data_IF_518509260899
#
_entry.id   IF_518509260899
#
_cell.length_a   1.000
_cell.length_b   1.000
_cell.length_c   1.000
_cell.angle_alpha   90.00
_cell.angle_beta   90.00
_cell.angle_gamma   90.00
#
_symmetry.space_group_name_H-M   'P 1'
#
loop_
_entity.id
_entity.type
_entity.pdbx_description
1 polymer ?
#
# COMPACT_ATOMS: atom_id res chain seq x y z
N UNK A 1 7.73 -10.15 -14.98
CA UNK A 1 7.40 -9.02 -14.24
C UNK A 1 6.38 -8.68 -14.00
N UNK A 2 5.93 -8.69 -12.83
CA UNK A 2 5.06 -7.88 -12.39
C UNK A 2 4.45 -6.37 -12.72
N UNK A 3 3.47 -6.31 -12.15
CA UNK A 3 2.74 -4.89 -12.32
C UNK A 3 2.32 -4.39 -11.24
N UNK A 4 2.11 -3.06 -10.82
CA UNK A 4 1.21 -2.87 -9.67
C UNK A 4 -0.21 -3.33 -9.87
N UNK A 5 -0.82 -3.62 -10.92
CA UNK A 5 -2.14 -3.90 -11.60
C UNK A 5 -2.17 -5.73 -11.11
N UNK A 6 -1.53 -6.21 -10.99
CA UNK A 6 -1.42 -7.66 -10.21
C UNK A 6 -1.16 -7.81 -8.75
N UNK A 7 -1.32 -6.28 -7.59
CA UNK A 7 -1.63 -6.34 -6.21
C UNK A 7 -3.11 -6.66 -5.53
N UNK A 8 -3.89 -5.84 -6.50
CA UNK A 8 -5.56 -6.52 -6.08
C UNK A 8 -5.69 -7.70 -6.19
N UNK A 9 -5.65 -8.67 -7.64
CA UNK A 9 -5.75 -9.26 -8.09
C UNK A 9 -5.36 -10.50 -6.93
N UNK A 10 -4.02 -10.30 -6.62
CA UNK A 10 -3.21 -11.26 -5.35
C UNK A 10 -3.74 -11.44 -4.13
N UNK A 11 -4.37 -9.50 -3.75
CA UNK A 11 -4.91 -9.35 -2.47
C UNK A 11 -6.47 -10.30 -2.33
N UNK A 12 -7.27 -10.51 -3.30
CA UNK A 12 -8.21 -10.47 -3.85
C UNK A 12 -8.04 -12.39 -3.61
N UNK A 13 -6.97 -12.97 -4.28
CA UNK A 13 -7.14 -14.01 -3.93
C UNK A 13 -6.77 -14.94 -2.47
N UNK A 14 -5.65 -14.05 -2.06
CA UNK A 14 -5.29 -14.24 -0.21
C UNK A 14 -6.74 -14.48 0.43
N UNK A 15 -8.07 -13.33 -0.08
CA UNK A 15 -8.45 -13.28 1.28
C UNK A 15 -9.89 -14.12 0.58
N UNK A 16 -9.69 -14.34 -0.43
CA UNK A 16 -11.03 -15.09 -1.27
C UNK A 16 -12.40 -14.27 -1.65
N UNK A 17 -11.83 -12.90 -2.05
CA UNK A 17 -12.67 -12.64 -2.56
C UNK A 17 -12.90 -12.37 -3.96
N UNK A 18 -14.04 -11.84 -4.38
CA UNK A 18 -14.18 -12.21 -5.73
C UNK A 18 -14.03 -10.54 -6.37
N UNK A 19 -12.96 -10.72 -7.33
CA UNK A 19 -12.83 -9.09 -8.04
C UNK A 19 -13.13 -9.55 -9.36
N UNK A 20 -14.58 -8.78 -9.94
CA UNK A 20 -14.59 -8.98 -11.24
C UNK A 20 -14.29 -8.29 -12.50
N UNK A 21 -13.85 -7.16 -12.09
CA UNK A 21 -12.66 -6.53 -13.20
C UNK A 21 -11.06 -6.18 -12.52
N UNK A 22 -10.35 -6.60 -13.30
CA UNK A 22 -8.88 -6.14 -13.09
C UNK A 22 -8.28 -6.65 -14.62
N UNK A 23 -7.31 -5.53 -14.48
CA UNK A 23 -6.32 -5.67 -15.82
C UNK A 23 -4.46 -6.91 -15.51
N UNK A 24 -4.31 -6.82 -14.20
CA UNK A 24 -3.43 -7.58 -13.68
C UNK A 24 -4.22 -8.65 -13.38
N UNK A 25 -2.81 -9.89 -13.08
CA UNK A 25 -3.05 -11.58 -12.40
C UNK A 25 -2.56 -11.82 -11.10
N UNK A 26 -3.19 -12.68 -10.15
CA UNK A 26 -2.33 -12.84 -8.94
C UNK A 26 -1.15 -13.48 -9.08
N UNK A 27 -0.31 -13.06 -8.16
CA UNK A 27 0.99 -13.43 -7.64
C UNK A 27 0.85 -14.76 -7.50
N UNK A 28 0.91 -16.00 -7.80
CA UNK A 28 1.13 -17.13 -6.89
C UNK A 28 2.28 -17.12 -6.20
N UNK A 29 3.15 -16.70 -5.76
CA UNK A 29 4.06 -17.33 -5.00
C UNK A 29 3.93 -16.60 -3.59
N UNK A 30 2.95 -14.75 -3.77
CA UNK A 30 3.04 -14.19 -2.90
C UNK A 30 1.26 -14.78 -1.94
N UNK A 31 0.25 -15.78 -2.79
CA UNK A 31 -0.86 -16.18 -2.36
C UNK A 31 0.02 -17.37 -1.44
N UNK A 32 0.46 -18.19 -1.92
CA UNK A 32 0.96 -19.16 -1.28
C UNK A 32 1.71 -19.18 0.03
N UNK A 33 2.76 -18.10 0.18
CA UNK A 33 3.15 -17.48 1.21
C UNK A 33 2.41 -16.83 2.44
N UNK A 34 1.40 -16.34 1.73
CA UNK A 34 0.56 -15.59 2.74
C UNK A 34 -1.30 -16.25 3.23
N UNK A 35 -1.30 -17.32 2.40
CA UNK A 35 -2.41 -17.92 2.76
C UNK A 35 -2.81 -18.75 4.03
N UNK A 36 -1.84 -18.84 4.79
CA UNK A 36 -2.34 -18.87 6.38
C UNK A 36 -2.45 -18.09 7.24
N UNK A 37 -2.13 -16.74 6.67
CA UNK A 37 -2.27 -15.72 7.69
C UNK A 37 -3.96 -15.62 8.05
N UNK A 38 -4.28 -15.00 8.99
CA UNK A 38 -5.49 -14.83 9.40
C UNK A 38 -5.82 -13.58 8.74
N UNK A 39 -5.00 -12.32 8.50
CA UNK A 39 -4.98 -10.93 8.74
C UNK A 39 -4.44 -10.97 7.67
N UNK A 40 -4.56 -9.54 6.71
CA UNK A 40 -3.37 -8.78 5.61
C UNK A 40 -3.36 -7.64 6.05
N UNK A 41 -2.27 -7.14 5.81
CA UNK A 41 -2.30 -5.48 5.65
C UNK A 41 -1.70 -4.90 4.42
N UNK A 42 -2.09 -4.31 3.86
CA UNK A 42 -1.06 -3.60 2.57
C UNK A 42 -1.10 -2.16 3.16
N UNK A 43 0.46 -2.20 3.15
CA UNK A 43 1.48 -0.74 3.36
C UNK A 43 1.61 -0.08 1.73
N UNK A 44 1.12 0.98 1.82
CA UNK A 44 1.50 1.53 0.33
C UNK A 44 2.35 2.83 1.08
N UNK A 45 3.50 3.02 0.24
CA UNK A 45 4.90 3.91 0.57
C UNK A 45 4.62 4.97 -1.07
N UNK A 46 4.74 6.05 -0.35
CA UNK A 46 4.72 7.18 -1.31
C UNK A 46 6.21 7.63 -1.76
N UNK A 47 6.18 7.08 -3.18
CA UNK A 47 7.60 7.86 -3.82
C UNK A 47 9.07 6.33 -3.33
N UNK A 48 8.00 5.03 -2.74
CA UNK A 48 9.13 4.12 -2.63
C UNK A 48 9.41 3.19 -4.04
N UNK A 49 10.62 3.79 -4.77
CA UNK A 49 11.28 3.18 -6.01
C UNK A 49 12.25 1.88 -5.10
N UNK A 50 12.17 0.60 -6.43
CA UNK A 50 13.28 -0.11 -6.28
C UNK A 50 14.60 0.18 -6.45
N UNK A 51 15.61 1.14 -6.82
CA UNK A 51 16.45 1.41 -6.62
C UNK A 51 16.72 1.44 -4.93
N UNK A 52 16.12 2.77 -4.30
CA UNK A 52 15.82 3.32 -3.16
C UNK A 52 15.86 2.27 -2.36
N UNK A 53 15.06 1.04 -2.54
CA UNK A 53 14.90 -0.19 -1.64
C UNK A 53 16.43 -0.81 -1.82
N UNK A 54 17.13 -0.97 -3.00
CA UNK A 54 18.05 -1.92 -2.93
C UNK A 54 19.19 -0.88 -2.41
N UNK A 55 19.46 0.44 -2.32
CA UNK A 55 20.15 1.12 -1.86
C UNK A 55 20.15 1.08 0.27
N UNK A 56 18.58 1.05 0.72
CA UNK A 56 18.59 0.98 1.66
C UNK A 56 18.14 -0.56 2.50
N UNK A 57 18.31 -1.27 1.49
CA UNK A 57 17.83 -2.86 2.20
C UNK A 57 17.81 -2.91 3.72
N UNK A 58 19.48 -2.94 4.00
CA UNK A 58 19.34 -3.49 5.20
C UNK A 58 18.41 -2.94 6.33
N UNK A 59 17.83 -1.54 5.76
CA UNK A 59 16.48 -0.77 7.02
C UNK A 59 15.48 -1.81 7.15
N UNK A 60 15.56 -2.96 5.63
CA UNK A 60 14.48 -3.25 5.95
C UNK A 60 14.55 -4.93 6.07
N UNK A 61 15.07 -5.16 6.79
CA UNK A 61 15.54 -6.72 7.02
C UNK A 61 14.15 -7.23 7.73
N UNK A 62 13.17 -7.92 6.76
CA UNK A 62 12.60 -8.43 7.23
C UNK A 62 12.36 -9.85 6.32
N UNK A 63 11.97 -11.08 7.21
CA UNK A 63 12.40 -12.61 6.57
C UNK A 63 11.03 -12.75 5.51
N UNK A 64 10.96 -12.36 4.49
CA UNK A 64 10.42 -12.46 3.26
C UNK A 64 10.94 -12.65 1.36
N UNK A 65 9.67 -12.04 0.73
CA UNK A 65 9.74 -12.06 -0.77
C UNK A 65 10.07 -10.74 -0.76
N UNK A 66 10.97 -10.40 -1.95
CA UNK A 66 11.17 -8.89 -2.79
C UNK A 66 10.84 -9.08 -4.43
N UNK A 67 9.92 -8.92 -5.09
CA UNK A 67 9.50 -8.66 -6.43
C UNK A 67 9.78 -6.89 -6.42
N UNK A 68 10.12 -6.80 -8.06
CA UNK A 68 10.24 -5.80 -8.69
C UNK A 68 8.20 -5.62 -9.54
N UNK A 69 8.10 -4.89 -9.35
CA UNK A 69 6.96 -4.40 -9.96
C UNK A 69 6.84 -3.44 -10.87
N UNK A 70 6.21 -3.10 -12.05
CA UNK A 70 5.91 -1.92 -13.03
C UNK A 70 5.39 -1.33 -12.58
N UNK A 71 5.54 0.01 -12.42
CA UNK A 71 4.92 1.40 -12.34
C UNK A 71 3.83 1.53 -13.14
N UNK A 72 2.45 2.00 -13.23
CA UNK A 72 2.02 2.35 -14.45
C UNK A 72 1.73 4.06 -14.52
N UNK A 73 2.29 4.75 -13.51
CA UNK A 73 1.85 6.29 -13.42
C UNK A 73 3.42 6.47 -12.46
N UNK A 74 3.54 8.14 -12.31
CA UNK A 74 4.70 8.41 -12.23
C UNK A 74 4.08 9.74 -10.66
N UNK A 75 2.40 9.23 -10.34
CA UNK A 75 2.25 10.42 -9.70
C UNK A 75 1.28 9.49 -9.24
N UNK A 76 1.15 9.60 -7.37
CA UNK A 76 0.25 9.24 -6.25
C UNK A 76 -1.13 8.51 -6.35
N UNK A 77 -1.65 9.56 -6.80
CA UNK A 77 -3.65 9.01 -7.19
C UNK A 77 -3.64 7.71 -8.18
N UNK A 78 -3.11 7.65 -9.34
CA UNK A 78 -3.09 7.11 -10.04
C UNK A 78 -2.87 5.76 -9.98
N UNK A 79 -1.62 6.11 -9.11
CA UNK A 79 -0.91 4.23 -8.48
C UNK A 79 -1.67 4.13 -7.85
N UNK A 80 -1.86 4.23 -6.83
CA UNK A 80 -2.89 4.15 -5.55
C UNK A 80 -3.90 3.25 -6.21
N UNK A 81 -4.96 4.13 -6.62
CA UNK A 81 -5.75 3.19 -7.60
C UNK A 81 -5.55 2.17 -8.68
N UNK A 82 -4.31 1.79 -9.00
CA UNK A 82 -4.37 0.61 -9.80
C UNK A 82 -3.95 -0.38 -8.61
N UNK A 83 -3.03 0.15 -7.46
CA UNK A 83 -2.79 -0.59 -6.49
C UNK A 83 -4.34 -1.88 -5.89
N UNK A 84 -5.19 -0.94 -5.94
CA UNK A 84 -6.38 -0.98 -5.14
C UNK A 84 -7.43 -1.72 -6.14
N UNK A 85 -7.83 -1.41 -6.99
CA UNK A 85 -8.41 -1.89 -8.26
C UNK A 85 -8.04 -2.82 -8.89
N UNK A 86 -6.43 -2.99 -9.42
CA UNK A 86 -5.83 -4.07 -10.24
C UNK A 86 -6.13 -3.42 -11.89
N UNK A 87 -6.35 -1.82 -12.12
CA UNK A 87 -6.62 -1.72 -13.03
C UNK A 87 -5.49 -0.60 -13.82
N UNK A 88 -5.42 -0.42 -15.04
CA UNK A 88 -4.86 0.80 -15.67
C UNK A 88 -5.26 2.12 -15.17
N UNK A 89 -4.93 3.18 -15.25
CA UNK A 89 -5.21 4.57 -15.07
C UNK A 89 -7.04 4.82 -16.09
N UNK A 90 -6.17 4.20 -17.26
CA UNK A 90 -7.42 4.39 -18.59
C UNK A 90 -8.89 3.78 -18.09
N UNK A 91 -8.28 2.68 -17.36
CA UNK A 91 -9.85 1.50 -17.13
C UNK A 91 -10.45 2.08 -15.92
N UNK A 92 -9.55 2.72 -14.86
CA UNK A 92 -10.44 2.99 -14.17
C UNK A 92 -10.83 4.25 -13.79
N UNK A 93 -10.35 5.22 -14.65
CA UNK A 93 -10.64 6.76 -14.52
C UNK A 93 -9.81 7.33 -13.67
N UNK A 94 -9.09 7.38 -13.06
CA UNK A 94 -8.52 8.03 -12.02
C UNK A 94 -7.22 8.70 -11.88
N UNK A 95 -7.36 9.51 -12.64
CA UNK A 95 -5.93 10.69 -12.79
C UNK A 95 -5.50 11.46 -11.88
N UNK A 96 -6.47 11.76 -10.71
CA UNK A 96 -6.25 12.84 -9.93
C UNK A 96 -7.14 12.58 -8.49
N UNK A 97 -7.10 13.59 -7.13
CA UNK A 97 -7.92 13.44 -6.16
C UNK A 97 -9.50 13.48 -6.34
N UNK A 98 -9.45 14.25 -7.15
CA UNK A 98 -11.07 14.58 -7.86
C UNK A 98 -12.01 13.37 -8.59
N UNK A 99 -11.37 12.61 -8.79
CA UNK A 99 -11.65 11.61 -9.97
C UNK A 99 -12.39 10.27 -8.52
N UNK A 100 -11.99 10.53 -7.27
CA UNK A 100 -11.28 9.18 -6.86
C UNK A 100 -13.19 9.28 -6.53
N UNK A 101 -13.91 10.49 -6.52
CA UNK A 101 -15.06 10.45 -6.02
C UNK A 101 -16.21 10.32 -6.85
N UNK A 102 -16.03 9.92 -8.32
CA UNK A 102 -16.80 9.90 -9.26
C UNK A 102 -16.60 8.65 -9.88
N UNK A 103 -15.09 7.96 -9.60
CA UNK A 103 -14.88 6.44 -10.39
C UNK A 103 -15.70 5.49 -10.30
N UNK A 104 -16.35 4.75 -11.01
CA UNK A 104 -16.85 3.58 -11.06
C UNK A 104 -16.16 2.04 -10.59
N UNK A 105 -15.04 2.18 -10.58
CA UNK A 105 -14.13 0.54 -10.20
C UNK A 105 -14.44 0.60 -8.54
N UNK A 106 -14.85 -0.33 -8.00
CA UNK A 106 -14.44 -0.28 -6.47
C UNK A 106 -13.14 -1.26 -6.30
N UNK A 107 -12.77 -0.89 -5.17
CA UNK A 107 -11.35 -0.77 -4.72
C UNK A 107 -11.43 -2.55 -3.87
N UNK A 108 -10.34 -3.37 -4.25
CA UNK A 108 -10.42 -4.54 -3.27
C UNK A 108 -11.15 -4.30 -1.83
N UNK A 109 -10.57 -3.12 -0.83
CA UNK A 109 -10.73 -2.85 0.12
C UNK A 109 -12.01 -3.17 0.30
N UNK A 110 -12.83 -2.36 -0.83
CA UNK A 110 -14.26 -2.07 -0.48
C UNK A 110 -14.83 -3.30 -1.08
N UNK A 111 -14.48 -4.21 -1.66
CA UNK A 111 -15.03 -5.32 -2.28
C UNK A 111 -14.94 -6.49 -1.31
N UNK A 112 -13.76 -6.38 -0.18
CA UNK A 112 -13.34 -7.20 0.82
C UNK A 112 -14.60 -6.72 2.01
N UNK A 113 -14.63 -5.34 2.14
CA UNK A 113 -16.11 -4.66 3.55
C UNK A 113 -17.61 -5.57 3.13
N UNK A 114 -17.48 -5.14 1.47
CA UNK A 114 -18.83 -5.87 0.94
C UNK A 114 -19.14 -7.08 1.04
N UNK A 115 -18.29 -8.11 0.79
CA UNK A 115 -18.07 -9.25 1.25
C UNK A 115 -18.21 -9.97 2.52
N UNK A 116 -18.07 -9.35 3.49
CA UNK A 116 -18.54 -9.46 5.16
C UNK A 116 -16.82 -9.76 5.39
N UNK A 117 -15.47 -9.22 4.69
CA UNK A 117 -14.66 -8.84 5.31
C UNK A 117 -13.69 -7.49 6.15
N UNK A 118 -14.15 -7.69 7.72
CA UNK A 118 -13.86 -6.16 8.43
C UNK A 118 -12.81 -5.69 7.67
N UNK A 119 -12.70 -4.30 6.85
CA UNK A 119 -11.73 -3.82 6.69
C UNK A 119 -11.75 -2.27 7.06
N UNK A 120 -10.90 -2.03 6.82
CA UNK A 120 -9.50 -0.64 7.00
C UNK A 120 -9.20 0.25 6.59
N UNK A 121 -9.39 1.56 5.93
CA UNK A 121 -8.44 1.99 5.49
C UNK A 121 -7.29 3.34 6.25
N UNK A 122 -6.16 3.72 6.21
CA UNK A 122 -5.85 4.86 7.17
C UNK A 122 -4.69 5.40 5.90
N UNK A 123 -5.25 7.26 5.69
CA UNK A 123 -4.50 7.62 4.61
C UNK A 123 -5.25 9.35 4.83
N UNK A 124 -4.44 10.31 4.08
CA UNK A 124 -4.64 11.78 3.83
C UNK A 124 -6.27 12.00 4.03
N UNK A 125 -6.64 12.63 4.59
CA UNK A 125 -8.15 13.02 4.72
C UNK A 125 -8.71 12.18 4.00
N UNK A 126 -8.93 13.37 2.45
CA UNK A 126 -9.39 13.47 1.30
C UNK A 126 -9.71 11.85 0.37
N UNK A 127 -8.26 11.84 0.65
CA UNK A 127 -7.85 9.91 -0.06
C UNK A 127 -8.94 9.23 0.76
N UNK A 128 -8.62 9.07 2.26
CA UNK A 128 -9.77 8.31 2.75
C UNK A 128 -11.16 8.00 3.11
N UNK A 129 -11.70 9.50 2.84
CA UNK A 129 -13.13 9.65 2.31
C UNK A 129 -13.97 9.14 1.32
N UNK A 130 -13.18 8.86 0.13
CA UNK A 130 -13.41 8.29 -0.38
C UNK A 130 -14.01 6.84 -0.71
N UNK A 131 -13.94 6.08 0.61
CA UNK A 131 -13.73 4.63 0.33
C UNK A 131 -15.17 4.42 1.78
N UNK A 132 -15.69 2.83 0.69
CA UNK A 132 -16.77 2.27 1.80
C UNK A 132 -16.48 1.51 2.37
N UNK A 133 -15.68 1.36 3.75
CA UNK A 133 -15.24 0.45 4.30
C UNK A 133 -15.38 0.27 6.07
N UNK A 134 -15.78 -0.32 6.95
CA UNK A 134 -15.98 -1.00 7.87
C UNK A 134 -15.67 0.30 8.83
N UNK A 135 -14.06 0.21 8.77
CA UNK A 135 -13.50 1.70 9.00
C UNK A 135 -12.75 2.69 8.22
N UNK A 136 -12.62 4.34 8.63
CA UNK A 136 -12.11 5.05 8.11
C UNK A 136 -11.21 5.98 8.98
N UNK A 137 -9.95 5.54 8.76
CA UNK A 137 -9.51 6.76 9.80
C UNK A 137 -8.60 8.00 8.70
N UNK A 138 -9.15 9.12 8.91
CA UNK A 138 -8.55 10.26 8.46
C UNK A 138 -7.38 10.78 9.06
N UNK A 139 -6.26 11.03 8.35
CA UNK A 139 -4.77 11.56 8.95
C UNK A 139 -4.88 12.72 8.13
N UNK A 140 -4.27 13.90 9.24
CA UNK A 140 -4.64 15.36 8.93
C UNK A 140 -3.26 15.41 8.37
N UNK A 141 -2.67 16.52 7.01
CA UNK A 141 -1.41 16.06 6.91
C UNK A 141 -0.44 17.74 7.83
N UNK A 142 0.09 17.33 8.35
CA UNK A 142 0.38 18.71 9.58
C UNK A 142 1.91 18.90 8.80
N UNK A 143 2.66 17.63 9.26
CA UNK A 143 4.28 17.46 9.04
C UNK A 143 4.14 15.56 8.38
N UNK A 144 5.50 15.43 7.83
CA UNK A 144 5.48 14.02 7.27
C UNK A 144 6.01 12.99 8.23
N UNK A 145 6.65 13.58 9.07
CA UNK A 145 7.19 12.69 10.14
C UNK A 145 5.57 12.57 11.33
N UNK A 146 5.19 13.55 11.59
CA UNK A 146 4.12 13.22 12.13
C UNK A 146 3.14 12.28 11.87
N UNK A 147 2.45 12.86 10.55
CA UNK A 147 1.68 12.16 10.02
C UNK A 147 2.11 10.55 9.63
N UNK A 148 3.12 9.65 9.31
CA UNK A 148 3.80 8.93 9.39
C UNK A 148 3.46 7.77 10.53
N UNK A 149 4.07 8.80 11.72
CA UNK A 149 3.44 8.01 13.44
C UNK A 149 2.27 8.25 13.68
N UNK A 150 0.99 8.69 13.20
CA UNK A 150 -0.45 8.71 13.01
C UNK A 150 -0.60 7.68 12.23
N UNK A 151 -0.41 7.46 11.08
CA UNK A 151 -0.78 6.32 10.02
C UNK A 151 0.06 5.07 11.29
N UNK A 152 0.85 5.03 11.49
CA UNK A 152 1.73 3.87 12.41
C UNK A 152 0.92 3.25 13.57
N UNK A 153 0.38 4.29 14.19
CA UNK A 153 -0.41 4.34 15.75
C UNK A 153 -1.75 3.49 15.27
N UNK A 154 -2.55 4.67 14.23
CA UNK A 154 -3.63 4.06 13.93
C UNK A 154 -3.87 2.68 13.28
N UNK A 155 -2.79 2.24 12.41
CA UNK A 155 -2.35 0.95 11.84
C UNK A 155 -2.71 -0.15 13.07
N UNK A 156 -2.08 0.10 13.96
CA UNK A 156 -1.52 -1.00 14.89
C UNK A 156 -2.86 -0.96 15.91
N UNK A 157 -3.60 -0.08 15.88
CA UNK A 157 -5.21 -0.10 16.71
C UNK A 157 -6.02 -0.78 15.60
N UNK A 158 -6.03 -0.54 14.23
CA UNK A 158 -7.18 -0.94 13.41
C UNK A 158 -6.64 -2.59 12.98
N UNK A 159 -5.49 -2.87 13.22
CA UNK A 159 -5.49 -4.36 13.11
C UNK A 159 -5.88 -5.50 14.38
N UNK A 160 -6.18 -4.81 15.37
CA UNK A 160 -7.29 -5.45 16.50
C UNK A 160 -8.44 -5.89 16.03
N UNK A 161 -9.09 -4.57 15.25
CA UNK A 161 -10.16 -5.14 14.90
C UNK A 161 -10.60 -5.23 13.26
N UNK A 162 -9.98 -5.16 12.39
CA UNK A 162 -10.09 -5.58 11.26
C UNK A 162 -9.08 -6.97 10.53
N UNK A 163 -9.53 -7.46 9.97
CA UNK A 163 -9.34 -8.54 8.78
C UNK A 163 -8.30 -8.26 7.91
N UNK A 164 -8.50 -7.33 6.92
CA UNK A 164 -8.04 -5.67 5.58
C UNK A 164 -7.62 -5.06 6.47
N UNK A 165 -6.21 -4.55 6.42
CA UNK A 165 -5.99 -3.12 6.73
C UNK A 165 -5.58 -2.56 5.41
N UNK A 166 -5.54 -1.24 5.01
CA UNK A 166 -4.78 -0.73 4.07
C UNK A 166 -4.37 0.92 4.32
N UNK A 167 -2.96 1.07 4.20
CA UNK A 167 -2.28 2.23 4.96
C UNK A 167 -1.41 2.85 4.10
N UNK A 168 -1.08 4.53 4.15
CA UNK A 168 -0.20 4.97 3.24
C UNK A 168 0.84 6.09 3.99
N UNK A 169 1.61 5.53 3.95
CA UNK A 169 2.89 6.61 4.74
C UNK A 169 3.71 6.93 3.57
N UNK A 170 3.76 8.37 3.59
CA UNK A 170 4.40 9.78 2.05
C UNK A 170 5.48 10.33 2.81
N UNK A 171 6.69 10.00 4.25
CA UNK A 171 7.68 10.46 4.32
C UNK A 171 8.64 10.49 2.96
N UNK A 172 8.78 9.77 2.78
CA UNK A 172 9.76 9.33 1.11
C UNK A 172 9.60 10.66 0.23
N UNK A 173 8.17 10.62 -0.27
CA UNK A 173 8.29 11.67 -1.23
C UNK A 173 8.21 13.17 -0.89
N UNK A 174 8.00 13.28 0.70
CA UNK A 174 7.58 14.77 1.14
C UNK A 174 9.13 15.17 1.29
N UNK A 175 9.94 14.31 1.80
CA UNK A 175 11.56 14.35 2.34
C UNK A 175 12.60 14.35 0.52
N UNK A 176 12.18 14.01 -0.41
CA UNK A 176 12.31 14.30 -1.25
C UNK A 176 12.01 15.91 -1.65
N UNK A 177 10.89 16.06 -1.90
CA UNK A 177 10.16 17.53 -2.19
C UNK A 177 10.96 18.93 -1.42
N UNK A 178 10.89 18.59 -0.08
CA UNK A 178 11.52 19.51 0.91
C UNK A 178 13.44 19.20 1.01
N UNK A 179 14.21 18.43 -0.33
CA UNK A 179 15.63 18.21 -0.30
C UNK A 179 15.81 18.18 1.22
N UNK A 180 15.21 17.16 1.88
CA UNK A 180 15.93 16.60 3.43
C UNK A 180 16.57 15.16 2.87
N UNK A 181 17.19 14.74 4.14
CA UNK A 181 17.71 13.58 4.14
C UNK A 181 16.82 12.27 3.80
N UNK A 182 17.18 11.85 2.74
CA UNK A 182 16.07 10.50 1.87
C UNK A 182 16.90 9.50 3.13
N UNK A 183 18.16 9.06 3.99
CA UNK A 183 18.44 8.25 4.45
C UNK A 183 17.20 8.41 5.82
N UNK A 184 17.00 9.93 6.54
CA UNK A 184 16.63 9.91 7.43
C UNK A 184 14.97 9.53 8.04
N UNK A 185 14.82 9.86 6.26
CA UNK A 185 13.13 9.33 5.87
C UNK A 185 13.24 8.33 5.75
N UNK A 186 13.97 7.45 5.64
CA UNK A 186 13.95 5.66 5.21
C UNK A 186 14.38 5.08 6.80
N UNK A 187 15.09 6.16 7.40
CA UNK A 187 14.92 5.48 9.34
C UNK A 187 13.82 5.57 9.68
N UNK A 188 13.39 6.54 9.74
CA UNK A 188 11.73 6.84 10.49
C UNK A 188 10.64 5.93 9.58
N UNK A 189 10.77 5.65 8.13
CA UNK A 189 9.95 4.91 7.32
C UNK A 189 10.25 3.08 8.00
N UNK A 190 11.38 2.50 8.13
CA UNK A 190 12.22 1.67 8.78
C UNK A 190 11.14 1.09 10.49
N UNK A 191 11.71 2.13 11.09
CA UNK A 191 11.45 2.39 12.54
C UNK A 191 9.80 2.33 12.68
N UNK A 192 8.81 3.04 11.55
CA UNK A 192 7.25 2.41 11.80
C UNK A 192 6.94 1.21 11.68
N UNK A 193 7.74 0.98 10.63
CA UNK A 193 7.53 -0.59 9.91
C UNK A 193 8.12 -1.32 11.15
N UNK A 194 8.60 -1.48 11.54
CA UNK A 194 9.37 -2.44 12.69
C UNK A 194 8.37 -2.22 13.66
N UNK A 195 7.69 -1.30 14.56
CA UNK A 195 6.84 -1.26 15.33
C UNK A 195 5.70 -1.65 14.81
N UNK A 196 4.91 -1.89 13.65
CA UNK A 196 4.11 -2.28 12.82
C UNK A 196 4.48 -3.69 13.23
N UNK A 197 5.51 -4.66 12.74
CA UNK A 197 5.55 -6.17 12.77
C UNK A 197 5.92 -6.32 13.94
N UNK A 198 6.45 -6.12 15.17
CA UNK A 198 5.99 -6.38 16.63
C UNK A 198 4.84 -6.02 17.33
N UNK A 199 4.00 -5.73 16.77
CA UNK A 199 2.44 -5.64 17.14
C UNK A 199 1.71 -6.53 16.74
N UNK A 200 2.11 -6.61 15.32
CA UNK A 200 1.22 -7.47 14.08
C UNK A 200 1.39 -9.54 15.06
N UNK A 201 0.45 -10.41 14.67
CA UNK A 201 0.62 -11.84 14.67
C UNK A 201 -0.38 -12.69 14.09
N UNK A 202 -0.26 -13.71 13.69
CA UNK A 202 -0.71 -14.33 12.60
C UNK A 202 -0.96 -13.51 10.87
N UNK A 203 -0.53 -12.23 10.66
CA UNK A 203 -0.71 -11.24 10.07
C UNK A 203 0.44 -10.96 8.66
N UNK A 204 -0.12 -11.50 7.28
CA UNK A 204 0.45 -10.98 5.97
C UNK A 204 0.91 -9.95 5.72
N UNK A 205 1.67 -9.46 5.68
CA UNK A 205 2.32 -7.87 5.53
C UNK A 205 2.70 -8.05 3.84
N UNK A 206 2.06 -6.82 3.15
CA UNK A 206 2.79 -6.59 1.88
C UNK A 206 2.52 -5.04 1.71
N UNK A 207 4.26 -4.48 1.53
CA UNK A 207 4.61 -3.07 1.36
C UNK A 207 5.18 -3.00 0.28
N UNK A 208 4.40 -1.99 -0.85
CA UNK A 208 4.05 -1.46 -2.09
C UNK A 208 4.36 -0.31 -2.22
N UNK A 209 5.79 0.42 -2.97
CA UNK A 209 5.70 1.91 -3.51
C UNK A 209 4.97 1.80 -4.54
N UNK A 210 3.82 3.21 -4.29
CA UNK A 210 3.20 3.84 -5.78
C UNK A 210 3.76 4.29 -6.97
N UNK A 211 5.14 4.97 -6.74
CA UNK A 211 6.48 5.28 -7.60
C UNK A 211 7.55 5.29 -7.13
N UNK A 212 8.66 5.12 -7.94
CA UNK A 212 9.61 5.78 -7.82
C UNK A 212 9.58 7.35 -7.51
N UNK A 213 10.86 7.86 -6.88
CA UNK A 213 11.23 9.29 -6.70
C UNK A 213 11.13 10.24 -8.08
N UNK A 214 10.71 11.15 -8.16
CA UNK A 214 10.47 11.87 -9.42
C UNK A 214 11.60 12.06 -9.91
N UNK A 215 12.91 12.12 -10.14
CA UNK A 215 13.88 12.08 -10.50
C UNK A 215 14.73 10.50 -11.37
N UNK A 216 13.98 9.86 -10.59
CA UNK A 216 14.42 8.33 -11.28
C UNK A 216 13.69 8.27 -13.01
N UNK A 217 14.55 7.25 -13.38
CA UNK A 217 14.18 7.22 -15.13
C UNK A 217 13.25 5.96 -15.19
N UNK A 218 13.41 5.09 -13.65
CA UNK A 218 12.59 3.57 -14.07
C UNK A 218 11.69 3.35 -13.34
N UNK A 219 10.47 2.79 -13.30
CA UNK A 219 9.06 2.85 -12.98
C UNK A 219 8.88 2.08 -11.88
N UNK A 220 10.08 0.95 -11.73
CA UNK A 220 10.25 -0.19 -10.74
C UNK A 220 10.13 0.01 -9.14
N UNK A 221 8.51 -0.44 -8.96
CA UNK A 221 8.70 0.07 -7.10
C UNK A 221 8.95 -1.35 -6.43
N UNK A 222 9.39 -1.93 -5.33
CA UNK A 222 9.52 -2.69 -4.67
C UNK A 222 8.13 -3.34 -4.07
N UNK A 223 7.82 -4.26 -4.22
CA UNK A 223 7.07 -5.41 -2.97
C UNK A 223 7.24 -5.95 -2.56
N UNK A 224 6.96 -5.60 -1.56
CA UNK A 224 7.59 -6.83 -0.01
C UNK A 224 6.95 -7.52 0.93
N UNK A 225 6.65 -8.87 0.94
CA UNK A 225 5.99 -9.47 1.62
C UNK A 225 6.37 -10.69 2.67
N UNK A 226 5.92 -10.85 3.56
CA UNK A 226 6.35 -11.73 4.82
C UNK A 226 4.97 -11.94 5.59
N UNK A 227 5.20 -12.90 6.41
CA UNK A 227 3.52 -13.05 7.51
C UNK A 227 4.77 -12.71 8.90
N UNK A 228 3.79 -13.02 9.90
CA UNK A 228 4.30 -12.07 11.13
C UNK A 228 3.42 -13.58 12.46
#
# INVERSE_FOLDING_TARGET
>A
MYSLTDVAPTIASILHVSLPKTDGVPIPAIVRDLEDCNKLVLIIVDGLGMSLYETYKLYFNFNGMVLGCKGVSMHTTPAIATILTGLYPHNHGVFETRHVYTSDPISVVELASMQGIVSAVIMEKNGAKSFRVDRVVEVEEEDAVRYDYQVKDALIEAEQKSVFTVAHFRILDRYYHDNKSTEEAVEILAMNLKDITISSKNTGIMICGDHPPHNEKNNIVPLITFCL
#
